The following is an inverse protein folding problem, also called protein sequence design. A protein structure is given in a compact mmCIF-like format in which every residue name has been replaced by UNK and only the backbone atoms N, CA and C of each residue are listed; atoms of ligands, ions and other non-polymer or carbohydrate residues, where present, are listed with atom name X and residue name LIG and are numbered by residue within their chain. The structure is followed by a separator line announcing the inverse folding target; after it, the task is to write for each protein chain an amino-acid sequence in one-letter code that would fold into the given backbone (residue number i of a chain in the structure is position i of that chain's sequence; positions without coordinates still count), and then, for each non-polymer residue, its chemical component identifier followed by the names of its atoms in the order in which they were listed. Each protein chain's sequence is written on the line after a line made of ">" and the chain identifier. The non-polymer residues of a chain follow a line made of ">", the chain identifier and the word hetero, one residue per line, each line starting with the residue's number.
data_IF_998942243509
#
_entry.id   IF_998942243509
#
_cell.length_a   1.000
_cell.length_b   1.000
_cell.length_c   1.000
_cell.angle_alpha   90.00
_cell.angle_beta   90.00
_cell.angle_gamma   90.00
#
_symmetry.space_group_name_H-M   'P 1'
#
loop_
_entity.id
_entity.type
_entity.pdbx_description
1 polymer ?
#
# COMPACT_ATOMS: atom_id res chain seq x y z
N UNK A 1 -4.28 31.75 -22.06
CA UNK A 1 -4.60 30.91 -21.20
C UNK A 1 -3.26 31.53 -20.04
N UNK A 2 -4.19 32.37 -19.13
CA UNK A 2 -3.29 32.37 -17.71
C UNK A 2 -3.02 31.12 -17.01
N UNK A 3 -1.68 30.72 -16.86
CA UNK A 3 -1.15 29.68 -16.35
C UNK A 3 -1.09 30.36 -14.66
N UNK A 4 -1.60 29.25 -13.77
CA UNK A 4 -2.05 29.83 -12.29
C UNK A 4 -0.40 30.14 -11.82
N UNK A 5 -0.30 30.95 -11.22
CA UNK A 5 1.02 31.23 -10.25
C UNK A 5 1.63 30.10 -9.44
N UNK A 6 2.84 29.93 -9.92
CA UNK A 6 3.65 28.72 -8.99
C UNK A 6 2.85 28.52 -7.29
N UNK A 7 2.51 27.98 -6.46
CA UNK A 7 2.63 27.48 -5.42
C UNK A 7 3.09 28.00 -4.61
N UNK A 8 3.16 28.59 -3.75
CA UNK A 8 4.40 28.92 -2.48
C UNK A 8 4.74 26.92 -1.44
N UNK A 9 5.42 27.36 -0.26
CA UNK A 9 6.17 26.02 0.06
C UNK A 9 4.94 25.61 0.47
N UNK A 10 4.20 26.47 1.92
CA UNK A 10 2.92 26.30 2.48
C UNK A 10 1.76 26.00 1.68
N UNK A 11 1.34 26.21 0.59
CA UNK A 11 0.26 25.84 -0.37
C UNK A 11 0.76 24.48 -1.00
N UNK A 12 1.86 24.42 -1.34
CA UNK A 12 2.15 22.92 -1.59
C UNK A 12 2.43 21.88 -0.50
N UNK A 13 2.78 22.30 0.79
CA UNK A 13 2.72 21.45 1.75
C UNK A 13 1.07 21.14 2.60
N UNK A 14 0.26 21.98 2.17
CA UNK A 14 -1.15 22.07 2.63
C UNK A 14 -1.73 20.72 1.96
N UNK A 15 -1.63 20.72 0.47
CA UNK A 15 -2.33 19.94 -0.64
C UNK A 15 -1.58 18.49 -0.47
N UNK A 16 -0.26 18.52 0.10
CA UNK A 16 0.47 17.41 0.71
C UNK A 16 -0.58 16.50 1.57
N UNK A 17 -0.62 17.31 2.66
CA UNK A 17 -1.28 17.19 3.94
C UNK A 17 -2.57 16.75 3.59
N UNK A 18 -3.45 17.31 2.82
CA UNK A 18 -4.79 17.54 2.19
C UNK A 18 -5.17 15.79 1.40
N UNK A 19 -4.00 15.81 0.98
CA UNK A 19 -3.74 14.16 0.53
C UNK A 19 -3.85 13.19 0.92
N UNK A 20 -3.06 13.12 1.81
CA UNK A 20 -2.69 12.24 3.00
C UNK A 20 -4.24 12.12 3.78
N UNK A 21 -5.35 13.36 4.19
CA UNK A 21 -6.32 13.32 5.34
C UNK A 21 -7.26 12.70 4.34
N UNK A 22 -7.22 12.72 2.93
CA UNK A 22 -8.26 12.16 2.33
C UNK A 22 -8.37 10.93 2.25
N UNK A 23 -7.18 10.54 1.98
CA UNK A 23 -7.01 8.69 1.95
C UNK A 23 -6.73 8.21 2.86
N UNK A 24 -6.23 8.54 4.43
CA UNK A 24 -6.69 8.21 5.64
C UNK A 24 -8.41 7.59 5.71
N UNK A 25 -8.88 9.05 5.38
CA UNK A 25 -10.61 9.02 5.85
C UNK A 25 -10.96 7.41 5.50
N UNK A 26 -11.59 6.87 6.18
CA UNK A 26 -12.35 5.04 5.89
C UNK A 26 -10.83 4.15 5.66
N UNK A 27 -9.50 4.54 6.09
CA UNK A 27 -8.58 3.57 5.73
C UNK A 27 -8.59 2.25 6.98
N UNK A 28 -9.16 2.83 8.20
CA UNK A 28 -9.26 2.04 9.37
C UNK A 28 -10.71 0.97 8.73
N UNK A 29 -11.93 1.36 8.58
CA UNK A 29 -12.35 0.84 7.72
C UNK A 29 -12.41 -0.07 7.16
N UNK A 30 -11.75 0.57 6.12
CA UNK A 30 -11.11 -0.57 4.63
C UNK A 30 -10.37 -1.63 4.96
N UNK A 31 -8.96 -1.20 5.98
CA UNK A 31 -8.85 -2.73 6.51
C UNK A 31 -9.28 -3.53 7.26
N UNK A 32 -10.23 -3.07 7.97
CA UNK A 32 -11.05 -3.96 8.79
C UNK A 32 -11.94 -4.81 7.84
N UNK A 33 -12.72 -4.06 6.59
CA UNK A 33 -13.78 -4.60 6.20
C UNK A 33 -12.75 -5.94 4.95
N UNK A 34 -12.06 -5.26 4.05
CA UNK A 34 -11.49 -5.64 3.21
C UNK A 34 -10.08 -6.49 3.03
N UNK A 35 -9.37 -6.04 4.08
CA UNK A 35 -8.27 -6.85 4.54
C UNK A 35 -8.02 -8.13 5.40
N UNK A 36 -8.21 -7.54 6.85
CA UNK A 36 -8.18 -8.62 7.98
C UNK A 36 -9.06 -9.67 7.64
N UNK A 37 -9.97 -9.66 7.64
CA UNK A 37 -11.02 -11.34 7.09
C UNK A 37 -10.02 -12.43 6.42
N UNK A 38 -9.23 -11.91 5.73
CA UNK A 38 -8.72 -12.95 4.34
C UNK A 38 -6.87 -13.00 5.50
N UNK A 39 -6.46 -12.24 5.98
CA UNK A 39 -5.23 -12.19 6.83
C UNK A 39 -5.46 -13.40 7.88
N UNK A 40 -4.20 -14.02 8.30
CA UNK A 40 -4.15 -15.35 8.88
C UNK A 40 -3.98 -14.56 10.32
N UNK A 41 -3.67 -15.34 11.38
CA UNK A 41 -4.14 -14.93 12.77
C UNK A 41 -2.83 -13.61 13.00
N UNK A 42 -1.13 -14.39 12.59
CA UNK A 42 -0.17 -13.89 12.80
C UNK A 42 -0.39 -11.79 12.34
N UNK A 43 -0.35 -12.65 10.64
CA UNK A 43 -0.57 -10.86 9.93
C UNK A 43 -2.09 -9.85 10.47
N UNK A 44 -2.83 -10.71 11.36
CA UNK A 44 -4.11 -9.49 11.57
C UNK A 44 -3.85 -8.69 12.66
N UNK A 45 -2.78 -9.29 13.65
CA UNK A 45 -2.56 -8.44 14.74
C UNK A 45 -1.70 -7.51 14.32
N UNK A 46 -1.09 -7.68 13.52
CA UNK A 46 -0.20 -7.04 12.84
C UNK A 46 -0.67 -5.60 12.50
N UNK A 47 -1.51 -6.26 11.41
CA UNK A 47 -2.67 -5.48 10.92
C UNK A 47 -3.27 -4.27 11.84
N UNK A 48 -3.93 -4.86 12.64
CA UNK A 48 -4.88 -4.16 13.58
C UNK A 48 -4.14 -3.55 14.80
N UNK A 49 -2.80 -3.58 14.63
CA UNK A 49 -2.04 -2.38 15.19
C UNK A 49 -2.11 -1.05 14.28
N UNK A 50 -2.11 -1.24 13.25
CA UNK A 50 -2.26 -0.24 12.03
C UNK A 50 -3.59 0.45 12.12
N UNK A 51 -4.66 -0.26 12.48
CA UNK A 51 -5.95 0.02 12.14
C UNK A 51 -5.66 1.42 13.57
N UNK A 52 -5.34 0.80 14.86
CA UNK A 52 -5.44 1.69 15.83
C UNK A 52 -5.07 3.24 15.83
N UNK A 53 -3.96 2.98 15.06
CA UNK A 53 -2.65 4.07 14.92
C UNK A 53 -3.63 5.20 13.98
N UNK A 54 -4.40 3.93 13.03
CA UNK A 54 -5.20 5.09 12.02
C UNK A 54 -6.05 5.79 12.80
N UNK A 55 -6.81 5.43 13.80
CA UNK A 55 -8.27 6.09 14.79
C UNK A 55 -7.83 6.74 15.38
N UNK A 56 -6.87 7.06 15.81
CA UNK A 56 -6.28 7.68 16.72
C UNK A 56 -5.81 8.86 16.56
N UNK A 57 -6.28 9.82 15.49
CA UNK A 57 -6.09 10.82 14.92
C UNK A 57 -4.66 11.62 15.01
N UNK A 58 -3.77 10.30 14.76
CA UNK A 58 -1.84 10.89 14.66
C UNK A 58 -1.87 11.48 14.04
N UNK A 59 -0.48 12.24 14.14
CA UNK A 59 -0.06 12.71 13.11
C UNK A 59 0.41 12.34 12.22
N UNK A 60 0.90 12.89 11.13
CA UNK A 60 1.50 12.54 9.86
C UNK A 60 3.19 12.78 9.97
N UNK A 61 3.25 11.62 10.33
CA UNK A 61 4.79 11.52 10.43
C UNK A 61 5.81 10.07 10.09
N UNK A 62 6.83 9.99 10.41
CA UNK A 62 7.45 9.16 10.11
C UNK A 62 6.49 7.23 10.64
N UNK A 63 6.07 7.77 11.82
CA UNK A 63 5.49 6.58 12.08
C UNK A 63 4.26 5.74 11.93
N UNK A 64 3.18 6.69 11.34
CA UNK A 64 2.58 6.74 10.79
C UNK A 64 3.03 5.61 9.29
N UNK A 65 3.97 6.06 8.68
CA UNK A 65 4.72 5.64 7.57
C UNK A 65 5.28 4.28 7.78
N UNK A 66 5.86 4.01 9.01
CA UNK A 66 5.93 2.61 9.21
C UNK A 66 4.81 1.38 9.44
N UNK A 67 3.99 1.95 10.35
CA UNK A 67 2.81 1.31 10.21
C UNK A 67 1.82 0.63 9.04
N UNK A 68 2.38 1.71 8.03
CA UNK A 68 1.40 1.79 6.88
C UNK A 68 2.21 0.74 5.98
N UNK A 69 3.78 0.52 5.96
CA UNK A 69 4.74 -0.43 5.35
C UNK A 69 4.26 -1.36 5.69
N UNK A 70 4.74 -1.76 6.96
CA UNK A 70 4.19 -3.30 7.60
C UNK A 70 2.76 -3.84 7.27
N UNK A 71 1.88 -2.99 7.53
CA UNK A 71 0.52 -3.47 6.87
C UNK A 71 1.02 -3.86 5.42
N UNK A 72 1.14 -3.01 4.79
CA UNK A 72 1.98 -3.82 3.19
C UNK A 72 2.30 -4.88 3.08
N UNK A 73 3.84 -5.55 3.88
CA UNK A 73 4.39 -6.15 3.82
C UNK A 73 3.25 -7.62 4.16
N UNK A 74 2.42 -7.27 5.42
CA UNK A 74 1.17 -8.06 5.59
C UNK A 74 0.76 -8.97 4.68
N UNK A 75 0.07 -7.98 4.01
CA UNK A 75 -0.97 -8.14 2.87
C UNK A 75 0.06 -8.42 1.61
N UNK A 76 0.90 -8.42 1.51
CA UNK A 76 1.60 -8.89 0.20
C UNK A 76 2.19 -10.68 1.00
N UNK A 77 2.30 -10.90 1.91
CA UNK A 77 2.63 -11.94 2.67
C UNK A 77 1.46 -12.80 2.49
N UNK A 78 0.33 -12.53 2.57
CA UNK A 78 -0.94 -13.18 2.82
C UNK A 78 -0.93 -13.28 1.04
N UNK A 79 -1.12 -12.56 0.33
CA UNK A 79 -0.66 -13.18 -1.32
C UNK A 79 -0.13 -13.77 -2.00
N UNK A 80 1.05 -13.73 -1.82
CA UNK A 80 2.23 -14.36 -1.99
C UNK A 80 1.99 -16.24 -1.19
N UNK A 81 1.50 -16.34 -0.40
CA UNK A 81 0.98 -17.68 0.82
C UNK A 81 -0.16 -18.33 -0.21
N UNK A 82 -1.09 -17.44 -0.83
CA UNK A 82 -2.34 -17.57 -1.41
C UNK A 82 -2.39 -17.95 -2.99
N UNK A 83 -1.09 -17.62 -3.56
CA UNK A 83 -0.45 -18.29 -4.60
C UNK A 83 -0.15 -19.61 -5.10
N UNK A 84 -0.63 -20.29 -5.78
CA UNK A 84 -0.08 -21.23 -6.27
C UNK A 84 -0.39 -22.05 -7.45
N UNK A 85 0.44 -22.96 -8.08
CA UNK A 85 1.25 -23.79 -9.24
C UNK A 85 -0.07 -24.20 -9.44
N UNK A 86 -0.76 -24.01 -10.78
CA UNK A 86 -1.71 -25.35 -11.23
C UNK A 86 -1.33 -25.64 -12.53
N UNK A 87 -1.34 -26.87 -12.50
CA UNK A 87 -0.91 -27.96 -13.81
C UNK A 87 -2.06 -28.13 -14.30
N UNK A 88 -1.92 -27.68 -15.86
CA UNK A 88 -3.16 -28.05 -16.84
C UNK A 88 -2.79 -28.74 -17.93
N UNK A 89 -3.41 -29.91 -17.96
CA UNK A 89 -2.97 -30.97 -19.61
C UNK A 89 -3.52 -29.90 -20.46
N UNK A 90 -2.28 -29.95 -21.03
CA UNK A 90 -2.01 -29.23 -22.78
C UNK A 90 -2.93 -30.69 -23.37
N UNK A 91 -4.07 -29.64 -24.80
CA UNK A 91 -4.72 -30.73 -25.24
C UNK A 91 -3.88 -31.56 -26.45
N UNK A 92 -4.32 -32.77 -26.83
CA UNK A 92 -3.66 -33.50 -27.51
C UNK A 92 -3.12 -32.98 -28.98
N UNK A 93 -3.75 -31.89 -29.61
CA UNK A 93 -3.75 -31.34 -31.15
C UNK A 93 -2.87 -30.29 -30.67
N UNK A 94 -2.37 -30.45 -29.22
CA UNK A 94 -1.02 -29.06 -29.05
C UNK A 94 -0.11 -29.79 -28.87
N UNK A 95 0.22 -31.01 -28.65
CA UNK A 95 1.26 -31.76 -27.99
C UNK A 95 2.29 -32.20 -29.68
N UNK A 96 3.40 -31.82 -29.12
CA UNK A 96 4.74 -31.91 -30.06
C UNK A 96 5.55 -32.82 -30.03
N UNK A 97 5.36 -34.22 -30.24
CA UNK A 97 6.33 -35.62 -30.14
C UNK A 97 6.35 -36.21 -28.78
N UNK A 98 5.56 -35.53 -27.73
CA UNK A 98 4.92 -36.33 -26.33
C UNK A 98 3.58 -36.83 -26.54
N UNK A 99 3.25 -38.10 -25.47
CA UNK A 99 2.10 -38.46 -25.21
C UNK A 99 1.15 -37.64 -23.82
N UNK A 100 2.26 -36.59 -23.69
CA UNK A 100 1.57 -35.75 -22.03
C UNK A 100 2.61 -34.56 -22.18
N UNK A 101 1.84 -33.58 -21.62
CA UNK A 101 2.48 -32.18 -21.80
C UNK A 101 1.83 -31.41 -20.23
N UNK A 102 1.95 -30.02 -19.55
CA UNK A 102 1.44 -29.47 -19.03
C UNK A 102 1.61 -27.82 -19.10
N UNK A 103 0.78 -27.18 -19.11
CA UNK A 103 1.08 -25.95 -18.96
C UNK A 103 1.29 -25.43 -17.37
N UNK A 104 1.72 -24.47 -16.91
CA UNK A 104 1.93 -24.17 -15.43
C UNK A 104 1.31 -22.65 -15.55
N UNK A 105 0.54 -22.68 -14.88
CA UNK A 105 -0.39 -21.61 -14.53
C UNK A 105 -0.31 -21.30 -13.14
N UNK A 106 0.12 -19.70 -12.85
CA UNK A 106 0.38 -19.34 -11.40
C UNK A 106 -1.43 -18.65 -11.06
N UNK A 107 -1.66 -19.52 -10.00
CA UNK A 107 -3.27 -19.28 -9.99
C UNK A 107 -3.40 -18.27 -8.48
N UNK A 108 -4.08 -17.62 -7.86
CA UNK A 108 -4.18 -17.24 -6.66
C UNK A 108 -5.65 -17.59 -5.88
N UNK A 109 -5.64 -17.96 -4.50
CA UNK A 109 -6.83 -18.45 -4.06
C UNK A 109 -7.84 -17.30 -3.57
N UNK A 110 -8.81 -17.18 -3.61
CA UNK A 110 -9.86 -15.73 -3.62
C UNK A 110 -9.75 -15.16 -2.75
N UNK A 111 -9.06 -15.73 -1.16
CA UNK A 111 -8.84 -14.70 -0.29
C UNK A 111 -7.56 -13.97 -0.48
N UNK A 112 -6.37 -14.69 -1.30
CA UNK A 112 -5.31 -13.68 -1.98
C UNK A 112 -5.78 -12.81 -3.01
N UNK A 113 -6.69 -13.08 -3.80
CA UNK A 113 -7.29 -12.12 -4.81
C UNK A 113 -8.15 -10.76 -4.04
N UNK A 114 -8.74 -11.53 -3.24
CA UNK A 114 -9.30 -10.20 -2.06
C UNK A 114 -8.32 -9.20 -1.91
N UNK A 115 -6.86 -9.73 -1.30
CA UNK A 115 -5.92 -9.26 -0.77
C UNK A 115 -5.17 -8.38 -1.80
N UNK A 116 -5.44 -8.61 -2.93
CA UNK A 116 -4.67 -8.06 -3.97
C UNK A 116 -5.47 -6.59 -4.26
N UNK A 117 -6.93 -6.97 -4.05
CA UNK A 117 -7.82 -6.32 -4.90
C UNK A 117 -7.95 -4.83 -3.38
N UNK A 118 -7.62 -5.23 -2.27
CA UNK A 118 -7.54 -4.20 -1.62
C UNK A 118 -6.13 -3.41 -1.13
N UNK A 119 -5.21 -3.95 -1.95
CA UNK A 119 -3.71 -3.51 -1.55
C UNK A 119 -3.73 -1.66 -2.14
N UNK A 120 -4.22 -1.55 -3.31
CA UNK A 120 -3.91 -0.65 -3.58
C UNK A 120 -4.31 1.12 -3.16
N UNK A 121 -5.16 1.02 -2.37
CA UNK A 121 -5.55 2.04 -1.44
C UNK A 121 -4.48 2.27 -0.23
N UNK A 122 -4.16 1.05 0.34
CA UNK A 122 -2.92 1.10 1.28
C UNK A 122 -1.57 1.95 1.02
N UNK A 123 -1.30 1.22 -0.34
CA UNK A 123 -0.18 1.85 -0.90
C UNK A 123 0.03 2.89 -1.19
N UNK A 124 -1.10 3.58 -1.63
CA UNK A 124 -1.76 5.14 -1.90
C UNK A 124 -1.57 5.92 -0.71
N UNK A 125 -1.94 5.35 0.41
CA UNK A 125 -1.83 6.46 1.54
C UNK A 125 -0.48 6.16 1.96
N UNK A 126 0.36 5.39 2.05
CA UNK A 126 1.76 4.82 2.18
C UNK A 126 2.43 6.19 1.48
N UNK A 127 2.11 5.83 0.15
CA UNK A 127 2.85 7.24 -0.93
C UNK A 127 2.59 8.64 -0.41
N UNK A 128 1.49 8.81 -0.43
CA UNK A 128 0.80 10.13 -0.01
C UNK A 128 1.71 10.59 1.27
N UNK A 129 1.93 9.86 2.47
CA UNK A 129 2.59 10.07 3.45
C UNK A 129 4.07 10.11 3.39
N UNK A 130 4.84 9.62 2.70
CA UNK A 130 5.93 9.46 2.48
C UNK A 130 6.24 10.71 1.98
N UNK A 131 5.61 10.97 1.37
CA UNK A 131 5.49 12.69 0.38
C UNK A 131 5.70 13.61 1.21
N UNK A 132 4.59 13.22 1.84
CA UNK A 132 4.17 14.79 3.11
C UNK A 132 5.14 14.85 3.83
N UNK A 133 6.17 13.46 3.89
CA UNK A 133 7.22 13.82 5.41
C UNK A 133 8.67 14.10 4.53
N UNK A 134 8.43 13.49 3.74
CA UNK A 134 9.41 14.15 2.76
C UNK A 134 9.73 15.45 2.60
N UNK A 135 8.57 15.89 1.98
CA UNK A 135 8.50 17.32 1.62
C UNK A 135 8.55 18.32 2.89
N UNK A 136 8.04 18.06 4.03
CA UNK A 136 8.79 19.01 5.30
C UNK A 136 9.83 18.46 5.58
N UNK A 137 10.46 17.13 5.54
CA UNK A 137 11.98 17.29 5.82
C UNK A 137 12.88 18.16 5.20
N UNK A 138 12.47 18.11 3.77
CA UNK A 138 12.99 18.99 2.56
C UNK A 138 13.31 20.21 3.05
N UNK A 139 12.29 21.28 3.30
CA UNK A 139 11.49 22.04 3.69
C UNK A 139 12.90 22.40 5.12
N UNK A 140 12.87 21.93 6.04
CA UNK A 140 13.61 21.91 7.88
C UNK A 140 15.13 21.91 7.04
N UNK A 141 15.44 21.38 6.00
CA UNK A 141 16.96 21.14 5.62
C UNK A 141 17.40 22.47 5.36
N UNK A 142 16.31 22.67 3.99
CA UNK A 142 16.61 23.97 3.83
C UNK A 142 16.63 24.96 4.60
N UNK A 143 16.20 25.47 5.35
CA UNK A 143 15.92 26.08 6.31
C UNK A 143 17.30 26.52 7.41
N UNK A 144 17.75 25.26 7.66
CA UNK A 144 18.80 24.93 8.18
C UNK A 144 20.15 25.75 7.89
N UNK A 145 20.21 25.61 6.69
CA UNK A 145 21.35 26.13 5.28
C UNK A 145 21.27 27.32 5.51
N UNK A 146 20.42 28.25 5.66
CA UNK A 146 20.12 29.81 6.01
C UNK A 146 20.07 30.28 7.44
N UNK A 147 20.18 28.79 8.49
CA UNK A 147 20.42 29.63 9.99
C UNK A 147 21.70 29.76 10.14
N UNK A 148 22.81 28.68 9.69
CA UNK A 148 24.33 28.62 9.66
C UNK A 148 24.69 30.29 9.26
N UNK A 149 24.82 31.07 9.83
CA UNK A 149 25.52 32.53 9.95
C UNK A 149 25.65 32.62 11.39
#
# INVERSE_FOLDING_TARGET
>A
MNALPPKNLMEQQVDLVRAVLERRSGMARHLTERVVPHLDPDARQVVEETIEFLDEETDIDGTLSYYLDVAIVEVRSGITAGTFEEKVAIPRERLIGGSEAFDIHRRLSPEAEALQAALPPLEELYYAVRKAVNFADAIKMSLRMFDED
#
